data_IF_943289748236
#
_entry.id   IF_943289748236
#
_cell.length_a   1.000
_cell.length_b   1.000
_cell.length_c   1.000
_cell.angle_alpha   90.00
_cell.angle_beta   90.00
_cell.angle_gamma   90.00
#
_symmetry.space_group_name_H-M   'P 1'
#
loop_
_entity.id
_entity.type
_entity.pdbx_description
1 polymer ?
#
# COMPACT_ATOMS: atom_id res chain seq x y z
N UNK A 1 14.71 -15.62 -2.56
CA UNK A 1 13.64 -15.35 -3.24
C UNK A 1 13.07 -15.96 -3.53
N UNK A 2 11.58 -16.12 -4.05
CA UNK A 2 10.90 -17.02 -4.55
C UNK A 2 10.68 -16.63 -5.93
N UNK A 3 9.75 -17.40 -7.06
CA UNK A 3 9.86 -17.66 -8.16
C UNK A 3 8.62 -16.85 -8.36
N UNK A 4 8.09 -16.02 -9.42
CA UNK A 4 7.04 -15.68 -9.60
C UNK A 4 6.92 -14.92 -11.09
N UNK A 5 6.28 -14.52 -11.44
CA UNK A 5 5.79 -13.88 -13.20
C UNK A 5 5.35 -12.54 -12.93
N UNK A 6 5.42 -11.56 -13.74
CA UNK A 6 5.22 -10.00 -14.07
C UNK A 6 4.54 -9.96 -14.57
N UNK A 7 3.23 -8.95 -14.50
CA UNK A 7 2.44 -8.93 -15.89
C UNK A 7 2.42 -7.55 -15.75
N UNK A 8 2.74 -6.86 -17.19
CA UNK A 8 2.66 -5.36 -17.04
C UNK A 8 1.23 -5.26 -17.56
N UNK A 9 0.65 -4.47 -16.75
CA UNK A 9 -1.33 -4.10 -16.54
C UNK A 9 -1.20 -2.30 -16.67
N UNK A 10 -2.01 -2.13 -18.24
CA UNK A 10 -2.54 -1.12 -18.51
C UNK A 10 -3.32 -0.14 -17.17
N UNK A 11 -2.82 1.09 -16.67
CA UNK A 11 -3.66 1.85 -15.78
C UNK A 11 -3.62 3.23 -16.30
N UNK A 12 -4.73 3.87 -15.94
CA UNK A 12 -4.86 5.62 -15.60
C UNK A 12 -3.48 6.34 -15.23
N UNK A 13 -2.66 7.03 -16.51
CA UNK A 13 -1.85 7.42 -16.09
C UNK A 13 -1.87 9.08 -15.82
N UNK A 14 -0.82 9.95 -14.97
CA UNK A 14 -0.90 11.54 -14.67
C UNK A 14 -1.63 12.41 -15.85
N UNK A 15 -1.14 11.42 -16.85
CA UNK A 15 -1.39 12.67 -18.00
C UNK A 15 -2.59 12.31 -18.64
N UNK A 16 -3.42 11.35 -18.27
CA UNK A 16 -4.79 11.15 -19.00
C UNK A 16 -4.38 9.97 -20.36
N UNK A 17 -3.45 9.29 -20.04
CA UNK A 17 -2.60 8.56 -21.03
C UNK A 17 -3.02 7.10 -20.12
N UNK A 18 -3.70 5.72 -21.30
CA UNK A 18 -3.55 4.56 -20.49
C UNK A 18 -5.37 4.45 -19.90
N UNK A 19 -5.02 3.48 -19.65
CA UNK A 19 -6.81 2.59 -19.78
C UNK A 19 -6.79 1.50 -18.28
N UNK A 20 -7.98 1.54 -17.73
CA UNK A 20 -7.88 0.12 -16.84
C UNK A 20 -8.24 -1.28 -17.98
N UNK A 21 -7.35 -2.19 -17.96
CA UNK A 21 -7.31 -3.40 -18.28
C UNK A 21 -9.04 -3.94 -17.80
N UNK A 22 -9.85 -4.20 -18.49
CA UNK A 22 -10.81 -4.77 -18.60
C UNK A 22 -10.88 -6.35 -17.85
N UNK A 23 -9.80 -7.28 -17.84
CA UNK A 23 -9.57 -8.35 -16.87
C UNK A 23 -9.11 -7.89 -15.55
N UNK A 24 -8.62 -7.00 -15.40
CA UNK A 24 -7.90 -6.77 -14.40
C UNK A 24 -8.77 -6.00 -13.28
N UNK A 25 -9.45 -5.33 -13.68
CA UNK A 25 -10.83 -5.06 -12.56
C UNK A 25 -11.22 -5.99 -11.51
N UNK A 26 -11.25 -7.45 -12.32
CA UNK A 26 -11.00 -8.53 -10.80
C UNK A 26 -10.23 -8.64 -10.26
N UNK A 27 -9.43 -8.63 -10.39
CA UNK A 27 -8.16 -8.38 -9.73
C UNK A 27 -7.93 -7.57 -8.39
N UNK A 28 -8.12 -5.76 -9.19
CA UNK A 28 -8.11 -4.38 -7.88
C UNK A 28 -9.50 -4.29 -8.67
N UNK A 29 -10.15 -3.27 -7.79
CA UNK A 29 -11.37 -2.80 -8.13
C UNK A 29 -10.88 -1.08 -8.27
N UNK A 30 -9.79 -0.89 -8.05
CA UNK A 30 -9.63 0.79 -8.64
C UNK A 30 -9.02 0.67 -9.72
N UNK A 31 -8.36 -0.82 -10.45
CA UNK A 31 -7.31 -0.53 -11.64
C UNK A 31 -6.02 0.44 -11.59
N UNK A 32 -5.36 -0.09 -9.98
CA UNK A 32 -4.27 0.62 -9.74
C UNK A 32 -3.09 -0.77 -9.28
N UNK A 33 -1.91 -0.25 -9.16
CA UNK A 33 -0.94 -1.02 -8.97
C UNK A 33 -0.12 -0.66 -7.92
N UNK A 34 0.65 -1.69 -7.28
CA UNK A 34 0.87 -3.09 -7.01
C UNK A 34 -0.20 -4.04 -7.02
N UNK A 35 -0.24 -5.56 -7.30
CA UNK A 35 -1.24 -6.47 -6.88
C UNK A 35 -0.78 -7.46 -7.03
N UNK A 36 -0.75 -8.47 -6.19
CA UNK A 36 -0.52 -9.90 -6.47
C UNK A 36 -1.72 -11.02 -6.32
N UNK A 37 -1.49 -11.80 -7.07
CA UNK A 37 -2.42 -12.97 -7.56
C UNK A 37 -1.49 -14.15 -6.85
N UNK A 38 -1.83 -14.67 -5.46
CA UNK A 38 -1.48 -15.68 -5.38
C UNK A 38 -2.84 -17.40 -4.70
N UNK A 39 -2.37 -18.79 -5.39
CA UNK A 39 -3.26 -19.58 -5.77
C UNK A 39 -4.76 -19.06 -5.66
N UNK A 40 -4.87 -18.11 -7.25
CA UNK A 40 -5.99 -17.69 -7.56
C UNK A 40 -7.09 -16.63 -6.67
N UNK A 41 -5.88 -16.07 -6.01
CA UNK A 41 -6.70 -15.58 -4.99
C UNK A 41 -5.77 -13.90 -4.98
N UNK A 42 -6.45 -12.61 -5.41
CA UNK A 42 -5.91 -11.35 -5.76
C UNK A 42 -5.72 -10.68 -4.09
N UNK A 43 -4.44 -9.78 -3.52
CA UNK A 43 -3.75 -9.55 -2.72
C UNK A 43 -3.11 -8.00 -3.20
N UNK A 44 -4.34 -6.60 -2.85
CA UNK A 44 -4.03 -5.53 -2.88
C UNK A 44 -3.51 -4.49 -1.95
N UNK A 45 -2.88 -3.28 -2.11
CA UNK A 45 -2.15 -2.51 -1.27
C UNK A 45 -0.96 -3.21 -0.91
N UNK A 46 -0.33 -2.16 -1.07
CA UNK A 46 1.36 -1.98 -0.79
C UNK A 46 1.33 -2.70 0.61
N UNK A 47 1.09 -2.47 1.60
CA UNK A 47 1.48 -2.60 2.93
C UNK A 47 0.96 -3.97 3.41
N UNK A 48 -0.39 -4.55 2.29
CA UNK A 48 -1.35 -5.47 2.55
C UNK A 48 -0.45 -6.77 1.93
N UNK A 49 0.36 -6.38 0.49
CA UNK A 49 0.79 -7.52 0.11
C UNK A 49 2.11 -7.59 0.43
N UNK A 50 3.17 -6.41 1.56
CA UNK A 50 4.32 -6.70 2.14
C UNK A 50 4.42 -7.64 3.44
N UNK A 51 2.78 -7.57 3.85
CA UNK A 51 2.51 -8.22 5.32
C UNK A 51 2.59 -9.63 4.79
N UNK A 52 1.44 -9.68 3.78
CA UNK A 52 1.01 -11.43 2.68
C UNK A 52 2.22 -12.08 2.76
N UNK A 53 3.25 -11.58 2.36
CA UNK A 53 4.35 -12.24 1.81
C UNK A 53 5.50 -12.85 2.97
N UNK A 54 5.65 -11.46 4.01
CA UNK A 54 6.27 -11.82 5.37
C UNK A 54 5.59 -12.91 5.84
N UNK A 55 4.23 -12.93 6.08
CA UNK A 55 3.47 -14.38 6.48
C UNK A 55 4.12 -15.63 6.26
N UNK A 56 3.89 -15.57 4.31
CA UNK A 56 3.95 -16.74 4.06
C UNK A 56 5.31 -17.33 3.65
N UNK A 57 6.49 -16.65 3.51
CA UNK A 57 7.46 -16.99 3.69
C UNK A 57 8.05 -16.35 4.77
N UNK A 58 8.09 -17.09 5.86
CA UNK A 58 8.86 -16.41 7.10
C UNK A 58 10.09 -16.02 7.46
N UNK A 59 10.49 -17.44 6.55
CA UNK A 59 11.94 -17.73 6.74
C UNK A 59 12.98 -17.08 5.96
N UNK A 60 12.11 -16.15 4.81
CA UNK A 60 13.24 -14.86 4.74
C UNK A 60 13.28 -13.84 5.38
N UNK A 61 12.91 -13.70 6.53
CA UNK A 61 13.06 -13.33 8.33
C UNK A 61 12.82 -11.84 7.58
N UNK A 62 12.34 -11.12 6.72
CA UNK A 62 12.04 -9.91 6.50
C UNK A 62 10.91 -8.99 7.07
N UNK A 63 10.25 -9.56 8.35
CA UNK A 63 9.50 -8.72 8.86
C UNK A 63 9.11 -9.99 10.13
N UNK A 64 8.93 -8.86 11.33
CA UNK A 64 8.50 -9.39 12.57
C UNK A 64 7.17 -10.64 11.83
N UNK A 65 6.95 -11.68 12.07
CA UNK A 65 5.69 -13.15 12.23
C UNK A 65 4.91 -12.69 13.27
N UNK A 66 3.83 -13.32 13.23
CA UNK A 66 3.00 -13.71 14.10
C UNK A 66 3.10 -13.89 15.64
N UNK A 67 3.12 -13.25 16.99
CA UNK A 67 3.59 -13.63 18.25
C UNK A 67 5.24 -12.98 18.48
N UNK A 68 5.68 -12.18 17.31
CA UNK A 68 7.12 -11.80 17.30
C UNK A 68 6.84 -10.23 18.80
N UNK A 69 7.44 -9.79 19.54
CA UNK A 69 7.19 -8.52 20.08
C UNK A 69 7.12 -7.60 19.74
N UNK A 70 8.01 -7.39 18.43
CA UNK A 70 8.21 -6.33 17.04
C UNK A 70 6.75 -6.50 15.87
N UNK A 71 5.91 -7.21 16.43
CA UNK A 71 5.00 -7.08 15.79
C UNK A 71 4.02 -6.17 15.27
N UNK A 72 3.77 -5.53 16.49
CA UNK A 72 2.48 -3.85 17.46
C UNK A 72 3.40 -2.64 16.26
N UNK A 73 5.01 -2.68 16.53
CA UNK A 73 5.53 -1.53 15.58
C UNK A 73 5.36 -1.55 14.36
N UNK A 74 5.93 -2.67 13.80
CA UNK A 74 5.60 -3.31 12.50
C UNK A 74 4.54 -2.67 11.79
N UNK A 75 3.14 -3.25 12.41
CA UNK A 75 1.71 -3.18 11.72
C UNK A 75 1.95 -1.66 11.89
N UNK A 76 1.75 -0.91 12.99
CA UNK A 76 1.16 0.34 13.02
C UNK A 76 2.24 1.07 11.91
N UNK A 77 3.44 1.05 11.69
CA UNK A 77 4.30 1.95 10.49
C UNK A 77 3.63 1.71 9.37
N UNK A 78 3.48 0.26 9.02
CA UNK A 78 2.66 -0.59 7.62
C UNK A 78 1.38 0.59 7.63
N UNK A 79 0.77 0.45 8.32
CA UNK A 79 -0.62 1.13 8.63
C UNK A 79 -0.58 2.81 8.16
N UNK A 80 0.44 3.42 9.71
CA UNK A 80 1.08 4.57 9.04
C UNK A 80 1.15 5.49 7.54
N UNK A 81 2.04 4.40 6.96
CA UNK A 81 2.57 5.07 5.97
C UNK A 81 1.65 5.53 4.74
N UNK A 82 0.57 4.80 4.69
CA UNK A 82 -0.54 4.71 4.12
C UNK A 82 -1.36 5.25 4.35
N UNK A 83 -2.13 5.15 5.38
CA UNK A 83 -3.17 5.38 6.28
C UNK A 83 -2.93 7.21 7.00
N UNK A 84 -1.54 7.28 6.95
CA UNK A 84 -1.47 9.09 7.53
C UNK A 84 -0.17 9.72 6.86
N UNK A 85 0.62 9.09 6.53
CA UNK A 85 2.24 9.92 5.77
C UNK A 85 2.15 9.95 4.53
N UNK A 86 1.30 8.89 3.61
CA UNK A 86 1.09 9.32 1.85
C UNK A 86 -0.12 10.64 1.77
N UNK A 87 -1.25 10.24 3.18
CA UNK A 87 -2.40 11.44 2.46
C UNK A 87 -2.10 13.11 3.04
N UNK A 88 -1.54 12.97 4.28
CA UNK A 88 -0.50 14.38 4.73
C UNK A 88 -0.21 14.59 3.09
N UNK A 89 1.54 14.23 3.06
CA UNK A 89 2.32 14.45 2.05
C UNK A 89 1.96 14.85 0.72
N UNK A 90 0.73 14.10 0.33
CA UNK A 90 0.24 14.38 -0.74
C UNK A 90 -0.80 15.69 -1.08
N UNK A 91 -1.87 15.64 0.26
CA UNK A 91 -1.91 17.14 0.50
C UNK A 91 -1.14 18.57 0.50
N UNK A 92 0.08 18.46 1.09
CA UNK A 92 0.96 19.50 0.75
C UNK A 92 1.37 19.21 -0.49
N UNK A 93 1.93 18.40 -1.46
CA UNK A 93 2.20 18.49 -3.10
C UNK A 93 1.12 19.26 -3.99
N UNK A 94 -0.18 18.82 -3.48
CA UNK A 94 -1.10 19.32 -4.29
C UNK A 94 -2.05 20.70 -3.65
N UNK A 95 -1.24 21.55 -2.33
CA UNK A 95 -1.90 22.34 -1.61
C UNK A 95 -3.10 22.33 -1.55
N UNK A 96 -3.54 21.42 -1.15
CA UNK A 96 -4.69 21.24 -0.42
C UNK A 96 -4.78 21.56 1.37
N UNK A 97 -5.21 22.81 1.89
CA UNK A 97 -5.71 23.04 3.00
C UNK A 97 -5.89 21.64 4.07
N UNK A 98 -5.32 21.17 4.58
CA UNK A 98 -5.42 20.25 6.54
C UNK A 98 -6.99 21.18 6.68
N UNK A 99 -8.19 19.69 7.20
CA UNK A 99 -8.64 20.06 8.20
C UNK A 99 -8.70 19.20 8.80
N UNK A 100 -8.50 19.69 10.58
CA UNK A 100 -8.28 19.25 11.68
C UNK A 100 -9.63 18.87 11.83
N UNK A 101 -9.86 17.40 12.62
CA UNK A 101 -10.57 16.99 12.83
C UNK A 101 -11.81 16.46 12.00
N UNK A 102 -11.60 16.51 10.86
CA UNK A 102 -12.05 15.94 9.37
C UNK A 102 -11.38 15.14 8.74
N UNK A 103 -10.08 15.61 8.49
CA UNK A 103 -8.99 14.86 8.01
C UNK A 103 -8.69 13.45 9.13
N UNK A 104 -8.78 12.20 8.45
CA UNK A 104 -8.24 11.03 9.63
C UNK A 104 -6.59 11.02 9.47
N UNK A 105 -6.17 12.05 9.47
CA UNK A 105 -4.23 12.09 9.28
C UNK A 105 -4.15 13.39 9.88
N UNK A 106 -2.83 13.72 10.20
CA UNK A 106 -2.46 14.45 10.53
C UNK A 106 -1.92 15.53 9.38
N UNK A 107 -1.76 16.92 9.81
CA UNK A 107 -1.01 17.98 8.75
C UNK A 107 0.54 17.16 8.46
N UNK A 108 0.72 17.73 7.29
CA UNK A 108 2.16 17.27 6.79
C UNK A 108 3.22 17.48 7.94
N UNK A 109 3.11 18.68 8.44
CA UNK A 109 4.47 19.05 9.28
C UNK A 109 4.29 18.48 10.77
N UNK A 110 3.20 18.33 10.54
CA UNK A 110 3.22 16.87 12.32
C UNK A 110 3.48 15.72 12.08
N UNK A 111 3.49 15.04 10.95
CA UNK A 111 3.58 14.08 10.25
C UNK A 111 4.67 13.82 10.31
N UNK A 112 5.68 14.87 9.73
CA UNK A 112 7.16 14.63 9.25
C UNK A 112 7.66 14.84 10.70
N UNK A 113 7.37 14.71 11.77
CA UNK A 113 7.80 15.23 13.36
C UNK A 113 8.10 13.98 14.29
N UNK A 114 6.95 12.50 13.36
CA UNK A 114 7.01 11.50 14.19
C UNK A 114 8.14 10.65 13.50
#
# INVERSE_FOLDING_TARGET
GVPYDTEMVSIRRRDGSGHIAPDYIDIHPHGKVPALVHDGVPVFETPAIALYLTDLYPEAGLGPVVGDPQRGPYLTWLSYSTGVFEPAMTGRAFKTPHQDGTMGWGSADEVEQV
#
